data_IF_577214448867
#
_entry.id   IF_577214448867
#
_cell.length_a   1.000
_cell.length_b   1.000
_cell.length_c   1.000
_cell.angle_alpha   90.00
_cell.angle_beta   90.00
_cell.angle_gamma   90.00
#
_symmetry.space_group_name_H-M   'P 1'
#
loop_
_entity.id
_entity.type
_entity.pdbx_description
1 polymer ?
#
# COMPACT_ATOMS: atom_id res chain seq x y z
N UNK A 1 8.58 60.44 36.91
CA UNK A 1 7.74 60.96 35.45
C UNK A 1 8.13 60.60 34.38
N UNK A 2 9.52 60.32 34.04
CA UNK A 2 10.34 60.17 32.60
C UNK A 2 10.58 59.02 32.79
N UNK A 3 10.50 58.18 33.23
CA UNK A 3 11.31 56.58 33.28
C UNK A 3 9.80 55.42 32.86
N UNK A 4 8.75 56.31 32.79
CA UNK A 4 7.49 55.32 32.68
C UNK A 4 7.04 55.58 31.47
N UNK A 5 7.67 56.50 30.79
CA UNK A 5 7.44 57.15 29.09
C UNK A 5 8.39 56.26 28.12
N UNK A 6 9.87 55.95 28.34
CA UNK A 6 10.62 55.17 27.79
C UNK A 6 9.94 53.81 27.92
N UNK A 7 9.47 53.06 28.91
CA UNK A 7 8.89 51.78 28.96
C UNK A 7 7.52 51.59 28.12
N UNK A 8 6.79 52.36 28.04
CA UNK A 8 5.82 52.42 27.43
C UNK A 8 5.96 52.07 25.68
N UNK A 9 7.08 52.90 25.37
CA UNK A 9 7.61 52.85 24.33
C UNK A 9 8.08 51.85 23.52
N UNK A 10 9.20 51.60 24.72
CA UNK A 10 10.11 49.94 24.42
C UNK A 10 9.53 48.87 24.53
N UNK A 11 8.34 48.47 24.95
CA UNK A 11 8.19 47.31 25.33
C UNK A 11 7.56 46.84 24.10
N UNK A 12 6.12 47.51 22.87
CA UNK A 12 6.05 47.19 22.00
C UNK A 12 6.90 46.97 20.75
N UNK A 13 7.97 47.69 21.20
CA UNK A 13 9.38 47.86 20.04
C UNK A 13 9.79 46.64 20.04
N UNK A 14 10.26 45.74 21.36
CA UNK A 14 10.87 44.62 21.75
C UNK A 14 9.80 43.29 21.30
N UNK A 15 8.78 43.70 21.34
CA UNK A 15 7.88 42.61 21.15
C UNK A 15 7.86 42.85 19.56
N UNK A 16 8.06 43.61 18.50
CA UNK A 16 7.86 43.91 17.56
C UNK A 16 9.06 43.07 17.04
N UNK A 17 10.42 43.32 17.65
CA UNK A 17 11.91 42.93 17.34
C UNK A 17 11.65 41.60 17.23
N UNK A 18 10.80 41.08 18.37
CA UNK A 18 11.40 39.39 18.45
C UNK A 18 10.22 38.93 17.51
N UNK A 19 8.64 39.44 17.33
CA UNK A 19 7.99 38.60 16.07
C UNK A 19 9.12 38.64 15.02
N UNK A 20 9.63 39.15 14.43
CA UNK A 20 10.30 39.60 13.36
C UNK A 20 11.69 39.04 13.50
N UNK A 21 12.52 38.80 14.82
CA UNK A 21 12.98 37.77 15.12
C UNK A 21 12.96 36.31 14.63
N UNK A 22 11.53 35.73 15.26
CA UNK A 22 10.95 34.79 15.45
C UNK A 22 10.63 34.10 14.12
N UNK A 23 9.84 34.97 12.83
CA UNK A 23 9.85 35.08 11.81
C UNK A 23 10.71 34.44 11.05
N UNK A 24 11.72 35.48 11.07
CA UNK A 24 13.78 35.19 10.35
C UNK A 24 13.94 33.82 10.32
N UNK A 25 13.41 33.56 11.89
CA UNK A 25 14.19 32.05 12.80
C UNK A 25 13.42 30.86 11.76
N UNK A 26 12.33 31.07 12.26
CA UNK A 26 11.18 30.00 11.42
C UNK A 26 11.59 30.11 10.18
N UNK A 27 11.16 30.94 9.18
CA UNK A 27 11.57 30.88 7.51
C UNK A 27 13.30 29.98 7.61
N UNK A 28 14.31 30.47 8.34
CA UNK A 28 15.94 29.58 7.93
C UNK A 28 15.58 28.39 8.62
N UNK A 29 14.78 27.96 9.27
CA UNK A 29 14.49 26.60 9.99
C UNK A 29 13.72 25.87 9.07
N UNK A 30 12.85 26.14 8.35
CA UNK A 30 12.47 25.30 7.18
C UNK A 30 11.16 25.59 7.59
N UNK A 31 10.07 25.95 9.31
CA UNK A 31 8.92 26.09 9.18
C UNK A 31 7.98 26.58 7.96
N UNK A 32 7.91 27.53 7.66
CA UNK A 32 7.37 27.50 6.38
C UNK A 32 7.89 26.77 5.19
N UNK A 33 8.84 25.85 5.05
CA UNK A 33 8.43 25.10 3.78
C UNK A 33 7.51 24.56 3.50
N UNK A 34 6.85 24.75 2.59
CA UNK A 34 5.41 23.61 2.16
C UNK A 34 6.03 22.26 2.81
N UNK A 35 5.75 21.69 3.40
CA UNK A 35 5.45 20.43 4.03
C UNK A 35 5.41 19.28 2.42
N UNK A 36 6.16 18.56 2.24
CA UNK A 36 6.26 17.82 0.92
C UNK A 36 5.30 16.57 1.58
N UNK A 37 4.03 16.40 1.16
CA UNK A 37 3.68 15.29 1.55
C UNK A 37 4.31 14.02 1.51
N UNK A 38 4.52 13.52 2.69
CA UNK A 38 4.75 11.73 2.44
C UNK A 38 4.31 11.05 2.01
N UNK A 39 5.04 10.26 1.24
CA UNK A 39 4.70 9.85 0.29
C UNK A 39 4.35 9.52 -1.25
N UNK A 40 3.72 8.86 -2.09
CA UNK A 40 3.72 9.08 -3.45
C UNK A 40 2.63 9.05 -3.90
N UNK A 41 1.06 9.07 -2.45
CA UNK A 41 0.04 9.67 -3.49
C UNK A 41 -0.25 10.91 -3.70
N UNK A 42 0.22 12.00 -3.50
CA UNK A 42 0.34 13.34 -4.01
C UNK A 42 0.26 13.18 -5.51
N UNK A 43 1.74 12.92 -5.88
CA UNK A 43 1.66 12.89 -7.39
C UNK A 43 0.58 12.12 -8.02
N UNK A 44 -0.05 11.00 -7.83
CA UNK A 44 -1.05 10.55 -8.76
C UNK A 44 -2.02 11.49 -8.32
N UNK A 45 -2.51 11.96 -7.69
CA UNK A 45 -3.56 12.80 -7.12
C UNK A 45 -4.02 14.00 -7.79
N UNK A 46 -2.20 14.65 -8.68
CA UNK A 46 -2.19 16.14 -9.07
C UNK A 46 -1.75 15.41 -10.17
N UNK A 47 -1.55 14.33 -10.96
CA UNK A 47 -1.58 13.95 -12.81
C UNK A 47 -3.08 13.85 -12.44
N UNK A 48 -4.28 13.25 -11.73
CA UNK A 48 -5.12 13.38 -12.07
C UNK A 48 -5.91 14.48 -12.36
N UNK A 49 -5.99 14.93 -10.84
CA UNK A 49 -6.20 16.71 -10.99
C UNK A 49 -6.30 17.60 -12.23
N UNK A 50 -4.62 17.09 -13.04
CA UNK A 50 -4.64 18.25 -14.29
C UNK A 50 -4.42 17.59 -15.21
N UNK A 51 -5.72 16.30 -15.63
CA UNK A 51 -5.70 15.64 -16.34
C UNK A 51 -7.34 16.35 -16.56
N UNK A 52 -7.87 16.46 -15.51
CA UNK A 52 -9.68 16.60 -14.98
C UNK A 52 -9.85 17.77 -15.26
N UNK A 53 -9.18 18.73 -14.98
CA UNK A 53 -9.03 20.24 -15.01
C UNK A 53 -8.71 20.92 -16.93
N UNK A 54 -7.78 20.38 -17.40
CA UNK A 54 -7.07 21.03 -18.68
C UNK A 54 -7.41 19.74 -19.97
N UNK A 55 -8.03 18.60 -19.54
CA UNK A 55 -8.56 17.48 -20.80
C UNK A 55 -9.58 18.74 -21.90
N UNK A 56 -9.72 18.39 -22.73
CA UNK A 56 -10.86 19.20 -23.41
C UNK A 56 -12.17 18.63 -23.43
N UNK A 57 -12.17 16.89 -23.39
CA UNK A 57 -13.16 15.79 -24.01
C UNK A 57 -13.22 15.27 -22.51
N UNK A 58 -14.50 14.83 -21.81
CA UNK A 58 -14.67 13.70 -21.03
C UNK A 58 -14.08 12.83 -20.84
N UNK A 59 -13.46 12.26 -20.05
CA UNK A 59 -12.84 11.26 -19.87
C UNK A 59 -13.11 10.29 -18.48
N UNK A 60 -13.23 8.97 -18.60
CA UNK A 60 -13.99 8.16 -17.43
C UNK A 60 -12.38 7.52 -16.63
N UNK A 61 -12.39 9.07 -15.90
CA UNK A 61 -10.99 9.03 -15.07
C UNK A 61 -11.04 7.55 -14.18
N UNK A 62 -12.00 6.72 -13.24
CA UNK A 62 -11.94 5.32 -12.60
C UNK A 62 -11.35 4.31 -13.51
N UNK A 63 -11.65 4.42 -14.73
CA UNK A 63 -10.68 3.16 -15.62
C UNK A 63 -9.55 3.37 -15.64
N UNK A 64 -9.09 4.51 -16.03
CA UNK A 64 -7.89 4.66 -15.64
C UNK A 64 -7.43 4.67 -14.79
N UNK A 65 -7.88 5.04 -13.37
CA UNK A 65 -7.03 4.25 -11.83
C UNK A 65 -6.82 3.02 -11.63
N UNK A 66 -8.21 2.25 -12.19
CA UNK A 66 -7.69 1.03 -12.34
C UNK A 66 -7.30 0.67 -13.51
N UNK A 67 -6.98 0.69 -14.53
CA UNK A 67 -5.78 -0.24 -14.90
C UNK A 67 -4.72 -0.01 -14.64
N UNK A 68 -4.06 1.87 -14.55
CA UNK A 68 -2.40 2.07 -13.65
C UNK A 68 -2.76 1.52 -12.34
N UNK A 69 -3.60 1.15 -11.58
CA UNK A 69 -3.40 0.32 -10.47
C UNK A 69 -3.39 -1.21 -10.42
N UNK A 70 -3.61 -1.64 -11.64
CA UNK A 70 -3.21 -3.25 -12.08
C UNK A 70 -2.17 -2.94 -12.61
N UNK A 71 -1.55 -2.50 -13.64
CA UNK A 71 -0.32 -2.30 -13.97
C UNK A 71 0.73 -1.95 -12.83
N UNK A 72 0.53 -1.27 -12.09
CA UNK A 72 2.16 -1.23 -10.83
C UNK A 72 1.64 -2.47 -9.98
N UNK A 73 0.66 -3.26 -9.77
CA UNK A 73 0.36 -4.54 -9.28
C UNK A 73 1.37 -5.50 -9.93
N UNK A 74 0.98 -6.03 -10.79
CA UNK A 74 1.52 -6.91 -12.41
C UNK A 74 2.71 -6.49 -12.16
N UNK A 75 3.54 -5.38 -12.13
CA UNK A 75 4.73 -5.23 -12.07
C UNK A 75 5.88 -5.88 -11.40
N UNK A 76 5.39 -5.68 -10.08
CA UNK A 76 5.58 -6.57 -9.12
C UNK A 76 5.80 -8.26 -9.17
N UNK A 77 7.04 -8.65 -8.68
CA UNK A 77 6.86 -10.08 -8.21
C UNK A 77 5.80 -10.88 -7.78
N UNK A 78 5.29 -11.79 -8.42
CA UNK A 78 4.16 -12.31 -7.52
C UNK A 78 2.92 -11.53 -7.49
N UNK A 79 2.92 -10.33 -8.13
CA UNK A 79 1.87 -9.06 -7.50
C UNK A 79 0.72 -9.84 -8.58
N UNK A 80 -0.42 -9.58 -8.03
CA UNK A 80 -1.59 -10.29 -8.59
C UNK A 80 -2.74 -8.95 -8.21
N UNK A 81 -3.28 -8.60 -9.28
CA UNK A 81 -4.59 -7.64 -9.39
C UNK A 81 -5.73 -8.51 -8.68
N UNK A 82 -6.71 -8.56 -8.36
CA UNK A 82 -8.07 -8.78 -8.25
C UNK A 82 -8.90 -7.80 -8.01
N UNK A 83 -9.79 -7.53 -8.43
CA UNK A 83 -10.93 -6.39 -8.93
C UNK A 83 -11.96 -7.23 -7.61
N UNK A 84 -12.88 -6.49 -6.76
CA UNK A 84 -13.54 -6.43 -5.38
C UNK A 84 -13.96 -8.19 -5.60
N UNK A 85 -15.04 -7.99 -7.34
CA UNK A 85 -15.79 -9.28 -7.18
C UNK A 85 -14.85 -10.33 -7.50
N UNK A 86 -13.79 -11.02 -8.16
CA UNK A 86 -12.89 -11.62 -7.94
C UNK A 86 -12.00 -11.83 -6.78
N UNK A 87 -11.78 -10.99 -5.38
CA UNK A 87 -11.00 -10.74 -4.34
C UNK A 87 -12.34 -11.85 -3.59
N UNK A 88 -13.75 -11.33 -3.66
CA UNK A 88 -15.28 -12.31 -3.14
C UNK A 88 -14.99 -13.45 -3.75
N UNK A 89 -14.45 -14.14 -4.58
CA UNK A 89 -14.95 -15.26 -5.03
C UNK A 89 -14.10 -15.87 -4.89
N UNK A 90 -12.26 -15.42 -5.02
CA UNK A 90 -11.55 -16.38 -4.32
C UNK A 90 -11.57 -16.11 -2.65
N UNK A 91 -12.08 -15.69 -2.22
CA UNK A 91 -12.29 -15.62 -0.38
C UNK A 91 -13.50 -16.81 -0.39
N UNK A 92 -14.84 -16.86 -1.10
CA UNK A 92 -15.39 -18.18 -1.37
C UNK A 92 -15.17 -19.46 -1.33
N UNK A 93 -13.89 -19.73 -2.20
CA UNK A 93 -13.20 -20.80 -2.57
C UNK A 93 -12.28 -21.25 -1.16
N UNK A 94 -11.82 -20.25 -0.62
CA UNK A 94 -11.43 -20.53 0.61
C UNK A 94 -12.36 -20.76 1.85
N UNK A 95 -13.60 -20.46 1.56
CA UNK A 95 -14.10 -20.60 2.56
C UNK A 95 -15.24 -21.48 2.86
N UNK A 96 -15.70 -22.16 1.57
CA UNK A 96 -16.96 -23.23 1.20
C UNK A 96 -16.63 -24.54 0.36
N UNK A 97 -16.14 -25.40 1.89
CA UNK A 97 -15.36 -26.72 1.31
C UNK A 97 -14.26 -26.86 0.98
N UNK A 98 -13.59 -27.44 2.34
CA UNK A 98 -11.73 -27.89 1.62
C UNK A 98 -12.31 -29.11 1.29
N UNK A 99 -12.37 -28.94 -0.39
CA UNK A 99 -12.83 -30.26 -1.39
C UNK A 99 -10.84 -30.67 -1.71
N UNK A 100 -10.14 -31.89 -1.22
CA UNK A 100 -8.89 -31.96 -1.02
C UNK A 100 -8.73 -33.66 -0.73
N UNK A 101 -7.22 -33.90 -0.70
CA UNK A 101 -6.82 -34.98 0.50
C UNK A 101 -5.56 -34.77 1.69
N UNK A 102 -5.79 -33.00 1.72
CA UNK A 102 -5.68 -32.91 3.14
C UNK A 102 -3.83 -32.34 3.09
N UNK A 103 -3.74 -31.96 2.08
CA UNK A 103 -2.10 -31.45 2.17
C UNK A 103 -1.58 -30.25 2.09
N UNK A 104 -0.82 -29.88 2.90
CA UNK A 104 -0.33 -28.68 1.84
C UNK A 104 0.94 -29.14 0.92
N UNK A 105 0.89 -28.37 -0.07
CA UNK A 105 2.44 -28.63 -0.85
C UNK A 105 2.75 -27.08 -1.17
N UNK A 106 3.87 -27.51 -2.02
CA UNK A 106 4.60 -26.49 -2.30
C UNK A 106 5.63 -26.77 -3.80
N UNK A 107 5.53 -25.59 -5.17
CA UNK A 107 6.25 -25.98 -5.84
C UNK A 107 7.68 -25.45 -6.00
N UNK A 108 8.28 -26.63 -6.34
CA UNK A 108 9.51 -25.70 -6.44
C UNK A 108 9.94 -27.01 -7.69
N UNK A 109 11.00 -26.34 -8.63
CA UNK A 109 11.66 -26.99 -10.06
C UNK A 109 10.91 -27.97 -10.62
N UNK A 110 9.33 -27.03 -11.01
CA UNK A 110 8.06 -27.74 -11.95
C UNK A 110 8.07 -29.13 -11.05
N UNK A 111 8.56 -29.36 -9.99
CA UNK A 111 7.82 -30.43 -8.81
C UNK A 111 6.99 -30.15 -7.70
N UNK A 112 5.75 -31.02 -7.63
CA UNK A 112 5.06 -30.49 -6.19
C UNK A 112 5.54 -31.49 -5.23
N UNK A 113 5.79 -30.94 -3.75
CA UNK A 113 6.13 -31.32 -2.71
C UNK A 113 5.54 -30.99 -1.79
N UNK A 114 4.83 -31.94 -0.88
CA UNK A 114 4.29 -31.98 0.55
C UNK A 114 4.82 -31.23 1.29
N UNK A 115 5.08 -29.98 2.19
CA UNK A 115 4.90 -28.90 3.27
C UNK A 115 4.23 -29.78 4.47
N UNK A 116 3.31 -30.05 4.18
CA UNK A 116 2.64 -30.75 5.75
C UNK A 116 1.05 -31.28 5.68
N UNK A 117 0.94 -32.19 6.01
CA UNK A 117 -0.46 -33.03 6.39
C UNK A 117 -1.41 -32.67 7.41
N UNK A 118 -3.07 -32.33 6.80
CA UNK A 118 -3.70 -31.94 8.01
C UNK A 118 -3.65 -33.50 8.92
N UNK A 119 -3.46 -32.87 10.03
CA UNK A 119 -3.67 -33.81 11.22
C UNK A 119 -5.23 -34.29 11.64
N UNK A 120 -5.06 -35.82 11.47
CA UNK A 120 -5.95 -36.28 11.51
C UNK A 120 -7.38 -36.57 9.83
N UNK A 121 -5.94 -35.68 9.02
CA UNK A 121 -6.84 -35.60 7.56
C UNK A 121 -6.81 -36.96 6.69
N UNK A 122 -7.02 -36.92 5.48
CA UNK A 122 -7.31 -38.33 4.68
C UNK A 122 -5.41 -38.54 4.47
N UNK A 123 -4.71 -37.57 3.88
CA UNK A 123 -3.22 -38.10 3.51
C UNK A 123 -2.50 -38.27 4.70
N UNK A 124 -3.01 -37.68 5.89
CA UNK A 124 -2.10 -38.73 6.67
C UNK A 124 -2.34 -39.96 6.94
N UNK A 125 -3.88 -40.17 7.36
CA UNK A 125 -4.50 -41.97 7.70
C UNK A 125 -3.80 -42.71 6.61
N UNK A 126 -3.18 -41.86 5.36
CA UNK A 126 -2.56 -43.27 4.09
C UNK A 126 -1.08 -42.96 4.12
N UNK A 127 -0.45 -42.37 4.89
CA UNK A 127 1.15 -42.05 5.43
C UNK A 127 1.42 -40.88 4.53
N UNK A 128 1.21 -40.44 3.97
CA UNK A 128 1.74 -39.53 3.05
C UNK A 128 2.54 -38.47 4.08
N UNK A 129 3.79 -38.17 4.04
CA UNK A 129 4.63 -37.17 4.75
C UNK A 129 4.93 -36.03 4.38
N UNK A 130 5.07 -34.88 5.37
CA UNK A 130 5.90 -33.72 4.60
C UNK A 130 7.41 -34.28 4.21
N UNK A 131 7.91 -33.31 2.85
CA UNK A 131 8.76 -33.58 2.11
C UNK A 131 8.59 -34.59 0.68
N UNK A 132 7.34 -35.26 0.74
CA UNK A 132 7.27 -36.27 -0.63
C UNK A 132 7.15 -35.40 -1.30
N UNK A 133 7.01 -36.31 -2.94
CA UNK A 133 7.12 -35.34 -3.93
C UNK A 133 6.25 -36.28 -4.48
N UNK A 134 5.33 -35.35 -5.49
CA UNK A 134 4.18 -35.83 -6.13
C UNK A 134 4.72 -35.57 -7.70
N UNK A 135 4.76 -37.17 -7.75
CA UNK A 135 5.18 -37.25 -9.38
C UNK A 135 4.71 -37.64 -10.37
N UNK A 136 2.42 -37.66 -10.15
CA UNK A 136 1.85 -38.03 -11.30
C UNK A 136 0.88 -38.11 -10.45
N UNK A 137 -0.56 -37.48 -10.99
CA UNK A 137 -1.81 -37.51 -10.51
C UNK A 137 -2.58 -37.97 -11.55
N UNK A 138 -3.37 -39.23 -11.38
CA UNK A 138 -3.81 -39.86 -12.93
C UNK A 138 -3.71 -39.64 -13.76
N UNK A 139 -2.41 -40.38 -14.24
CA UNK A 139 -1.83 -40.68 -15.22
C UNK A 139 -0.98 -39.34 -15.97
N UNK A 140 -1.51 -38.03 -14.74
CA UNK A 140 -0.86 -36.91 -15.29
C UNK A 140 0.75 -36.56 -14.83
N UNK A 141 1.33 -36.38 -15.87
CA UNK A 141 2.88 -35.74 -15.00
C UNK A 141 2.93 -34.01 -15.00
#
# INVERSE_FOLDING_TARGET
MLSRLSSTILIPFLVFASLLLGALFGYRMGFFAPMKPEGTGWFYEEVFFQIDENFVDDIDLDRYQTTGAKSVVESIPHGEYYSIEEAEKESQSFEGRYEGIGIQFSILKDTIFVVNTLRGGPSERLGIQSADRIVEVEGLN
#
